data_IF_657013838335
#
_entry.id   IF_657013838335
#
_cell.length_a   1.000
_cell.length_b   1.000
_cell.length_c   1.000
_cell.angle_alpha   90.00
_cell.angle_beta   90.00
_cell.angle_gamma   90.00
#
_symmetry.space_group_name_H-M   'P 1'
#
loop_
_entity.id
_entity.type
_entity.pdbx_description
1 polymer ?
#
# COMPACT_ATOMS: atom_id res chain seq x y z
N UNK A 1 -23.06 -5.88 -14.99
CA UNK A 1 -21.98 -6.30 -14.73
C UNK A 1 -21.38 -6.33 -13.22
N UNK A 2 -21.70 -7.70 -12.76
CA UNK A 2 -20.87 -7.60 -11.21
C UNK A 2 -20.02 -6.36 -10.89
N UNK A 3 -19.63 -5.86 -9.73
CA UNK A 3 -18.88 -5.09 -9.44
C UNK A 3 -17.69 -5.95 -8.84
N UNK A 4 -16.55 -5.60 -9.32
CA UNK A 4 -15.07 -6.35 -8.84
C UNK A 4 -15.56 -6.40 -7.16
N UNK A 5 -15.06 -7.13 -6.68
CA UNK A 5 -14.87 -6.65 -4.93
C UNK A 5 -13.76 -5.99 -4.88
N UNK A 6 -13.70 -5.24 -3.58
CA UNK A 6 -12.75 -4.27 -3.48
C UNK A 6 -11.23 -5.22 -2.93
N UNK A 7 -11.20 -6.48 -2.36
CA UNK A 7 -10.24 -7.61 -2.10
C UNK A 7 -9.55 -8.01 -3.64
N UNK A 8 -10.37 -7.87 -4.67
CA UNK A 8 -9.44 -8.23 -6.18
C UNK A 8 -9.13 -7.51 -6.80
N UNK A 9 -9.76 -6.08 -6.38
CA UNK A 9 -8.87 -5.06 -6.93
C UNK A 9 -7.64 -4.47 -6.00
N UNK A 10 -7.54 -4.51 -4.70
CA UNK A 10 -6.44 -4.62 -4.12
C UNK A 10 -5.43 -5.68 -4.72
N UNK A 11 -5.29 -6.82 -4.69
CA UNK A 11 -4.67 -7.99 -5.09
C UNK A 11 -3.96 -7.47 -6.41
N UNK A 12 -4.69 -7.41 -7.35
CA UNK A 12 -4.74 -6.95 -8.35
C UNK A 12 -3.47 -5.79 -8.48
N UNK A 13 -4.12 -4.63 -8.17
CA UNK A 13 -3.11 -3.59 -7.85
C UNK A 13 -1.88 -4.01 -7.30
N UNK A 14 -1.79 -4.84 -6.23
CA UNK A 14 -0.19 -4.93 -5.28
C UNK A 14 0.43 -5.81 -6.60
N UNK A 15 -0.29 -6.94 -7.33
CA UNK A 15 0.28 -7.63 -8.37
C UNK A 15 1.21 -7.08 -9.25
N UNK A 16 0.10 -5.62 -9.46
CA UNK A 16 0.30 -4.56 -10.78
C UNK A 16 1.97 -3.95 -10.18
N UNK A 17 2.16 -3.19 -8.94
CA UNK A 17 2.52 -2.79 -8.32
C UNK A 17 4.48 -3.73 -8.41
N UNK A 18 4.36 -4.55 -7.74
CA UNK A 18 5.47 -5.75 -7.85
C UNK A 18 5.86 -5.78 -9.05
N UNK A 19 5.02 -6.00 -10.35
CA UNK A 19 5.36 -6.17 -12.07
C UNK A 19 6.37 -5.18 -12.39
N UNK A 20 5.92 -3.92 -12.20
CA UNK A 20 5.91 -2.43 -13.23
C UNK A 20 7.24 -2.28 -12.19
N UNK A 21 7.84 -2.08 -10.76
CA UNK A 21 8.35 -1.40 -10.13
C UNK A 21 9.08 -2.67 -9.53
N UNK A 22 10.53 -2.59 -10.50
CA UNK A 22 12.06 -3.72 -9.76
C UNK A 22 11.98 -3.75 -8.04
N UNK A 23 12.25 -3.16 -7.53
CA UNK A 23 12.94 -1.95 -6.46
C UNK A 23 11.19 -2.30 -5.44
N UNK A 24 10.24 -2.59 -5.62
CA UNK A 24 8.92 -3.26 -4.23
C UNK A 24 9.60 -4.36 -4.06
N UNK A 25 9.40 -4.17 -2.46
CA UNK A 25 10.15 -5.02 -1.59
C UNK A 25 9.42 -5.85 -0.68
N UNK A 26 7.89 -4.74 -0.64
CA UNK A 26 7.30 -5.49 -0.02
C UNK A 26 5.76 -4.06 0.55
N UNK A 27 5.27 -4.30 0.02
CA UNK A 27 3.47 -4.42 0.18
C UNK A 27 3.20 -4.14 1.42
N UNK A 28 2.49 -3.32 2.33
CA UNK A 28 1.25 -3.48 3.14
C UNK A 28 0.39 -2.89 2.96
N UNK A 29 -1.22 -3.67 2.90
CA UNK A 29 -2.56 -3.20 3.07
C UNK A 29 -2.83 -2.92 3.80
N UNK A 30 -3.29 -1.48 3.92
CA UNK A 30 -4.27 -1.26 5.16
C UNK A 30 -5.79 -1.24 5.12
N UNK A 31 -6.34 -2.15 5.43
CA UNK A 31 -7.76 -2.50 5.49
C UNK A 31 -8.14 -1.66 6.28
N UNK A 32 -9.29 -0.98 6.61
CA UNK A 32 -10.37 -0.37 7.36
C UNK A 32 -11.34 -1.50 7.54
N UNK A 33 -11.86 -2.40 8.42
CA UNK A 33 -12.81 -3.18 8.69
C UNK A 33 -14.12 -2.91 9.25
N UNK A 34 -14.58 -1.56 9.41
CA UNK A 34 -15.11 -0.95 9.88
C UNK A 34 -16.22 0.32 8.75
N UNK A 35 -15.30 0.35 7.67
CA UNK A 35 -15.52 1.21 6.86
C UNK A 35 -15.09 0.55 5.49
N UNK A 36 -16.32 -0.24 4.63
CA UNK A 36 -16.13 -0.47 3.16
C UNK A 36 -16.04 0.46 2.15
N UNK A 37 -16.16 1.85 2.29
CA UNK A 37 -16.20 2.98 1.87
C UNK A 37 -14.75 3.41 1.77
N UNK A 38 -14.21 2.69 2.14
CA UNK A 38 -12.38 3.24 3.02
C UNK A 38 -11.86 3.55 1.80
N UNK A 39 -11.03 3.53 1.26
CA UNK A 39 -9.86 3.60 -0.09
C UNK A 39 -9.49 2.69 0.50
N UNK A 40 -8.96 2.13 -1.10
CA UNK A 40 -7.72 1.20 -0.47
C UNK A 40 -6.60 1.75 -0.27
N UNK A 41 -5.76 1.65 1.06
CA UNK A 41 -4.57 1.96 1.31
C UNK A 41 -3.28 1.08 1.08
N UNK A 42 -2.00 1.72 0.61
CA UNK A 42 -1.36 0.73 0.40
C UNK A 42 0.15 1.39 0.89
N UNK A 43 0.99 0.91 1.73
CA UNK A 43 2.51 1.39 2.31
C UNK A 43 3.43 0.43 1.37
N UNK A 44 3.92 0.93 0.70
CA UNK A 44 4.73 0.42 -0.81
C UNK A 44 6.40 0.85 0.51
N UNK A 45 7.16 -0.31 0.21
CA UNK A 45 8.29 -0.20 0.76
C UNK A 45 9.18 -0.81 -0.53
N UNK A 46 10.09 0.59 -0.97
CA UNK A 46 10.68 0.24 -2.48
C UNK A 46 12.06 0.83 -1.91
N UNK A 47 13.22 -0.21 -2.95
CA UNK A 47 14.24 0.06 -2.90
C UNK A 47 14.82 2.14 -3.63
N UNK A 48 13.90 1.83 -4.38
CA UNK A 48 13.87 3.06 -5.59
C UNK A 48 13.29 4.50 -4.84
N UNK A 49 12.48 4.49 -3.84
CA UNK A 49 11.87 5.17 -3.09
C UNK A 49 12.73 6.19 -3.07
N UNK A 50 12.06 8.14 -3.50
CA UNK A 50 12.99 9.05 -2.57
C UNK A 50 12.70 9.07 -0.85
N UNK A 51 13.83 9.16 0.12
CA UNK A 51 13.71 9.16 1.14
C UNK A 51 12.60 10.61 1.34
N UNK A 52 11.83 10.71 2.44
CA UNK A 52 10.92 11.66 2.54
C UNK A 52 11.03 12.13 4.16
N UNK A 53 11.50 11.17 4.85
CA UNK A 53 11.72 11.17 6.40
C UNK A 53 9.95 11.27 7.07
N UNK A 54 9.06 10.92 5.96
CA UNK A 54 7.91 11.13 6.47
C UNK A 54 6.96 10.12 5.62
N UNK A 55 5.62 9.60 6.29
CA UNK A 55 5.19 8.64 5.07
C UNK A 55 4.09 9.86 4.42
N UNK A 56 3.70 9.96 2.66
CA UNK A 56 3.26 10.67 2.39
C UNK A 56 2.39 10.12 1.29
N UNK A 57 0.98 9.65 1.51
CA UNK A 57 0.09 9.42 0.97
C UNK A 57 -0.44 10.07 -0.83
N UNK A 58 -0.36 9.88 -1.80
CA UNK A 58 -0.79 9.97 -2.51
C UNK A 58 -2.11 9.14 -3.46
N UNK A 59 -3.17 10.10 -3.41
CA UNK A 59 -4.35 9.70 -3.55
C UNK A 59 -4.69 9.69 -4.89
N UNK A 60 -5.84 8.74 -5.41
CA UNK A 60 -6.34 8.47 -6.54
C UNK A 60 -7.91 8.43 -6.50
N UNK A 61 -8.21 9.35 -7.23
CA UNK A 61 -9.82 8.92 -7.91
C UNK A 61 -10.25 7.75 -8.36
N UNK A 62 -11.76 7.36 -8.09
CA UNK A 62 -12.07 6.07 -8.64
C UNK A 62 -12.39 5.95 -10.33
N UNK A 63 -11.61 5.43 -11.22
CA UNK A 63 -11.93 4.84 -12.08
C UNK A 63 -12.95 3.61 -12.55
N UNK A 64 -13.04 3.79 -13.61
CA UNK A 64 -13.55 2.05 -14.03
C UNK A 64 -12.75 1.56 -14.26
N UNK A 65 -11.49 1.20 -14.23
CA UNK A 65 -10.44 -0.01 -14.18
C UNK A 65 -10.19 0.04 -12.50
N UNK A 66 -10.41 0.82 -11.44
CA UNK A 66 -10.04 0.80 -10.33
C UNK A 66 -11.18 1.33 -9.22
N UNK A 67 -12.38 0.46 -9.42
CA UNK A 67 -14.16 1.17 -8.81
C UNK A 67 -13.76 1.61 -7.24
N UNK A 68 -12.81 2.14 -6.39
CA UNK A 68 -12.30 2.20 -5.70
C UNK A 68 -11.36 3.19 -5.29
N UNK A 69 -11.72 4.86 -4.33
CA UNK A 69 -10.77 5.30 -4.64
C UNK A 69 -9.22 4.73 -3.30
N UNK A 70 -8.11 5.28 -4.03
CA UNK A 70 -6.83 4.47 -3.77
C UNK A 70 -6.36 5.65 -2.98
N UNK A 71 -5.35 5.25 -2.00
CA UNK A 71 -4.62 6.34 -1.38
C UNK A 71 -2.87 5.09 -1.40
N UNK A 72 -1.37 5.52 -1.69
CA UNK A 72 -0.17 4.87 -2.10
C UNK A 72 0.69 5.57 -1.27
N UNK A 73 0.89 5.18 -0.45
CA UNK A 73 2.44 6.01 0.33
C UNK A 73 3.66 4.93 -0.19
N UNK A 74 4.41 5.48 -0.77
CA UNK A 74 5.97 4.96 -0.84
C UNK A 74 7.07 5.46 -0.08
N UNK A 75 7.88 4.06 0.85
CA UNK A 75 8.86 4.49 1.49
C UNK A 75 9.92 3.78 1.14
N UNK A 76 11.41 4.23 1.71
CA UNK A 76 12.62 3.42 1.45
C UNK A 76 12.51 2.15 2.89
N UNK A 77 13.30 1.09 2.70
CA UNK A 77 13.50 0.44 3.96
C UNK A 77 13.81 0.48 5.19
N UNK A 78 15.01 1.25 5.38
CA UNK A 78 15.28 2.34 6.48
C UNK A 78 14.41 2.90 6.97
N UNK A 79 12.84 3.66 6.39
CA UNK A 79 12.20 4.62 6.98
C UNK A 79 11.15 3.63 7.55
N UNK A 80 11.19 2.38 6.88
CA UNK A 80 9.96 1.56 7.45
C UNK A 80 10.97 1.08 8.79
N UNK A 81 12.19 0.89 9.06
CA UNK A 81 12.88 -0.16 9.93
C UNK A 81 12.96 1.60 11.12
N UNK A 82 12.90 2.77 10.79
CA UNK A 82 13.01 3.66 11.65
C UNK A 82 11.70 3.64 12.15
N UNK A 83 10.24 3.58 11.41
CA UNK A 83 9.40 3.78 11.75
C UNK A 83 9.05 2.41 13.13
N UNK A 84 9.17 1.21 12.96
CA UNK A 84 8.94 -0.13 13.22
C UNK A 84 9.93 0.61 14.91
N UNK A 85 10.85 1.38 15.43
CA UNK A 85 11.43 1.48 15.88
C UNK A 85 10.85 3.35 17.08
N UNK A 86 10.09 3.76 16.14
CA UNK A 86 10.02 5.12 16.65
C UNK A 86 8.01 5.37 16.43
N UNK A 87 7.17 4.35 15.79
CA UNK A 87 5.79 4.43 15.90
C UNK A 87 5.44 4.56 14.10
N UNK A 88 4.72 4.25 13.63
CA UNK A 88 3.81 4.71 12.48
C UNK A 88 2.72 6.01 12.80
N UNK A 89 2.85 6.64 11.84
CA UNK A 89 1.89 7.88 12.31
C UNK A 89 0.24 7.44 12.20
N UNK A 90 -0.61 8.47 12.91
CA UNK A 90 -1.98 8.10 12.59
C UNK A 90 -2.20 7.27 10.94
N UNK A 91 -3.71 6.42 10.83
CA UNK A 91 -4.05 6.12 9.24
C UNK A 91 -3.07 5.38 8.37
N UNK A 92 -1.65 5.02 9.57
CA UNK A 92 -0.97 4.03 8.81
C UNK A 92 0.03 3.40 9.57
N UNK A 93 -0.68 2.39 10.62
CA UNK A 93 -0.98 1.49 11.45
C UNK A 93 -0.89 0.21 10.99
N UNK A 94 0.58 -0.59 10.88
CA UNK A 94 0.77 -1.94 10.20
C UNK A 94 0.45 -3.38 10.96
N UNK A 95 -0.08 -3.16 12.55
CA UNK A 95 -0.45 -4.25 13.25
C UNK A 95 -1.07 -5.17 12.94
N UNK A 96 -2.22 -4.38 11.88
CA UNK A 96 -3.36 -5.36 11.36
C UNK A 96 -3.01 -5.75 9.82
N UNK A 97 -1.96 -4.55 9.31
CA UNK A 97 -1.94 -4.96 8.40
C UNK A 97 -1.86 -6.26 7.30
N UNK A 98 -2.31 -6.31 5.71
CA UNK A 98 -2.15 -7.36 4.98
C UNK A 98 -0.40 -7.27 4.73
N UNK A 99 0.40 -8.13 4.29
CA UNK A 99 1.58 -8.16 3.89
C UNK A 99 1.79 -8.91 2.29
N UNK A 100 2.51 -8.26 1.56
CA UNK A 100 2.78 -8.89 0.12
C UNK A 100 4.00 -8.80 -0.13
N UNK A 101 4.84 -10.04 0.28
CA UNK A 101 6.32 -9.70 0.09
C UNK A 101 7.14 -10.26 -1.66
N UNK A 102 8.01 -9.37 -2.09
CA UNK A 102 8.58 -10.39 -3.45
C UNK A 102 9.05 -11.27 -2.80
N UNK A 103 9.01 -12.21 -3.54
CA UNK A 103 9.59 -13.71 -2.95
C UNK A 103 11.21 -13.66 -3.48
N UNK A 104 12.47 -14.16 -3.02
CA UNK A 104 13.58 -14.38 -2.93
C UNK A 104 13.53 -14.93 -4.04
N UNK A 105 14.59 -14.81 -5.15
CA UNK A 105 14.39 -15.64 -6.01
C UNK A 105 15.38 -16.65 -6.12
#
# INVERSE_FOLDING_TARGET
MSKRSKNDVAEELIAHHFRVEPGMVEIYRLDDPDDAQAPIRLLEVCLHAVPMGKIMGFGFAASAEVPYTTIVAEITPSELDQLRATGFPEGWDLSAARVTRRSAA
#
